data_IF_315611918487
#
_entry.id   IF_315611918487
#
_cell.length_a   1.000
_cell.length_b   1.000
_cell.length_c   1.000
_cell.angle_alpha   90.00
_cell.angle_beta   90.00
_cell.angle_gamma   90.00
#
_symmetry.space_group_name_H-M   'P 1'
#
loop_
_entity.id
_entity.type
_entity.pdbx_description
1 polymer ?
#
# COMPACT_ATOMS: atom_id res chain seq x y z
N UNK A 1 16.96 1.99 9.45
CA UNK A 1 16.29 0.67 9.55
C UNK A 1 15.43 0.05 8.39
N UNK A 2 15.46 -1.11 8.42
CA UNK A 2 14.77 -2.02 7.34
C UNK A 2 13.64 -2.07 7.65
N UNK A 3 12.59 -1.99 6.47
CA UNK A 3 11.15 -1.76 6.63
C UNK A 3 10.48 -2.94 7.26
N UNK A 4 11.16 -3.97 7.48
CA UNK A 4 10.30 -5.04 8.82
C UNK A 4 10.65 -4.44 10.18
N UNK A 5 11.85 -4.08 9.84
CA UNK A 5 12.25 -3.62 11.69
C UNK A 5 10.97 -1.99 11.92
N UNK A 6 10.79 -1.87 10.77
CA UNK A 6 9.79 -0.36 11.03
C UNK A 6 8.05 -0.91 11.03
N UNK A 7 8.13 -2.12 10.08
CA UNK A 7 6.90 -2.65 10.40
C UNK A 7 6.68 -3.11 11.90
N UNK A 8 7.34 -3.92 12.44
CA UNK A 8 7.93 -4.44 13.82
C UNK A 8 7.85 -3.95 15.46
N UNK A 9 8.02 -2.08 14.45
CA UNK A 9 7.99 -1.19 16.09
C UNK A 9 7.11 -0.24 15.57
N UNK A 10 5.76 -0.54 14.89
CA UNK A 10 4.52 0.57 14.43
C UNK A 10 3.71 0.32 15.49
N UNK A 11 3.52 1.59 16.15
CA UNK A 11 1.94 1.34 16.58
C UNK A 11 0.59 0.84 16.29
N UNK A 12 -0.64 0.62 16.19
CA UNK A 12 -1.72 0.44 15.52
C UNK A 12 -1.94 1.48 14.15
N UNK A 13 -1.41 2.58 14.68
CA UNK A 13 -1.89 3.46 13.59
C UNK A 13 -1.22 3.96 12.70
N UNK A 14 0.38 3.23 12.79
CA UNK A 14 1.22 3.58 12.11
C UNK A 14 1.17 2.36 11.05
N UNK A 15 0.65 1.63 11.91
CA UNK A 15 0.53 0.02 10.91
C UNK A 15 -0.90 0.27 10.19
N UNK A 16 -1.68 0.60 10.51
CA UNK A 16 -3.21 0.97 9.67
C UNK A 16 -2.31 1.66 8.96
N UNK A 17 -2.08 2.92 9.09
CA UNK A 17 -2.00 3.91 7.82
C UNK A 17 -0.25 3.16 6.52
N UNK A 18 0.36 2.62 7.31
CA UNK A 18 1.25 1.70 6.39
C UNK A 18 0.58 0.78 5.21
N UNK A 19 -0.45 -0.27 5.80
CA UNK A 19 -1.41 -0.92 5.13
C UNK A 19 -1.98 0.05 4.23
N UNK A 20 -2.30 1.04 4.55
CA UNK A 20 -3.60 1.86 3.93
C UNK A 20 -2.89 2.93 2.63
N UNK A 21 -1.10 2.99 3.00
CA UNK A 21 -0.44 3.88 2.25
C UNK A 21 -0.31 2.90 1.03
N UNK A 22 0.15 1.78 1.46
CA UNK A 22 0.28 0.55 0.26
C UNK A 22 -0.92 0.54 -0.80
N UNK A 23 -1.94 0.03 -0.44
CA UNK A 23 -3.43 0.03 -0.68
C UNK A 23 -3.68 1.28 -1.70
N UNK A 24 -3.40 2.71 -1.01
CA UNK A 24 -3.69 3.61 -2.03
C UNK A 24 -3.19 4.13 -3.16
N UNK A 25 -1.49 3.58 -3.31
CA UNK A 25 -0.84 3.87 -4.17
C UNK A 25 -1.38 2.64 -5.29
N UNK A 26 -2.10 1.76 -4.82
CA UNK A 26 -3.08 0.31 -5.67
C UNK A 26 -4.14 0.99 -6.16
N UNK A 27 -4.86 1.81 -5.72
CA UNK A 27 -6.25 2.13 -6.02
C UNK A 27 -6.32 2.31 -7.77
N UNK A 28 -5.42 2.61 -8.87
CA UNK A 28 -5.47 2.81 -10.17
C UNK A 28 -5.67 1.43 -10.44
N UNK A 29 -5.53 0.11 -10.26
CA UNK A 29 -5.63 -1.34 -10.43
C UNK A 29 -6.73 -1.54 -10.20
N UNK A 30 -7.87 -0.83 -9.53
CA UNK A 30 -8.85 -1.26 -8.75
C UNK A 30 -10.44 0.02 -9.94
N UNK A 31 -9.74 0.22 -10.45
CA UNK A 31 -10.44 1.13 -11.17
C UNK A 31 -11.22 2.37 -10.03
N UNK A 32 -10.75 2.76 -8.99
CA UNK A 32 -10.89 3.88 -8.18
C UNK A 32 -10.52 5.15 -8.36
N UNK A 33 -11.45 5.69 -7.65
CA UNK A 33 -10.87 7.34 -8.18
C UNK A 33 -9.55 8.03 -6.75
N UNK A 34 -9.24 9.07 -7.43
CA UNK A 34 -8.03 9.86 -6.05
C UNK A 34 -8.76 9.45 -4.58
N UNK A 35 -9.81 9.68 -4.69
CA UNK A 35 -10.82 10.45 -3.33
C UNK A 35 -11.11 8.59 -2.84
N UNK A 36 -11.52 7.61 -3.33
CA UNK A 36 -12.00 6.85 -3.17
C UNK A 36 -11.08 5.72 -1.23
N UNK A 37 -10.11 6.18 -0.72
CA UNK A 37 -9.46 6.21 -0.04
C UNK A 37 -9.70 7.28 1.44
N UNK A 38 -9.95 8.46 1.13
CA UNK A 38 -9.99 9.46 1.76
C UNK A 38 -10.63 9.21 2.72
N UNK A 39 -12.24 8.92 3.23
CA UNK A 39 -12.72 8.42 4.40
C UNK A 39 -12.27 7.30 5.37
N UNK A 40 -10.90 6.05 5.07
CA UNK A 40 -9.71 5.58 5.44
C UNK A 40 -8.94 6.20 6.26
N UNK A 41 -8.57 6.90 4.99
CA UNK A 41 -7.05 8.52 6.11
C UNK A 41 -7.78 9.35 6.93
N UNK A 42 -8.88 9.78 7.18
CA UNK A 42 -9.73 10.59 7.80
C UNK A 42 -9.85 9.65 9.27
N UNK A 43 -10.54 8.78 8.98
CA UNK A 43 -10.84 7.49 10.49
C UNK A 43 -9.36 7.30 11.42
N UNK A 44 -8.39 7.68 10.56
CA UNK A 44 -6.87 7.33 11.05
C UNK A 44 -6.89 8.73 12.07
N UNK A 45 -6.94 9.82 11.70
CA UNK A 45 -6.72 11.26 12.75
C UNK A 45 -6.94 11.07 14.14
N UNK A 46 -6.12 12.01 15.01
CA UNK A 46 -6.29 12.25 16.49
C UNK A 46 -8.00 12.30 17.00
N UNK A 47 -8.60 12.94 16.13
CA UNK A 47 -9.75 13.17 16.44
C UNK A 47 -10.89 12.30 15.83
N UNK A 48 -10.63 11.35 15.04
CA UNK A 48 -11.49 10.59 14.87
C UNK A 48 -12.72 9.77 15.58
N UNK A 49 -13.63 9.56 15.16
CA UNK A 49 -14.68 8.96 16.69
C UNK A 49 -14.18 7.44 16.59
N UNK A 50 -14.51 6.68 17.72
CA UNK A 50 -14.54 5.42 17.99
C UNK A 50 -15.18 4.50 17.17
N UNK A 51 -15.42 3.82 16.51
CA UNK A 51 -15.73 2.91 15.57
C UNK A 51 -15.99 3.37 14.04
N UNK A 52 -15.41 4.42 13.50
CA UNK A 52 -15.86 4.93 12.03
C UNK A 52 -14.95 3.89 10.95
N UNK A 53 -14.13 3.30 11.42
CA UNK A 53 -12.60 2.61 10.30
C UNK A 53 -13.54 1.34 9.97
N UNK A 54 -14.31 0.71 10.83
CA UNK A 54 -14.97 -0.15 10.27
C UNK A 54 -16.03 -0.33 9.32
N UNK A 55 -16.95 0.87 9.19
CA UNK A 55 -17.76 1.47 8.16
C UNK A 55 -17.38 2.10 7.34
N UNK A 56 -16.22 2.39 7.62
CA UNK A 56 -15.84 3.26 5.86
C UNK A 56 -15.03 1.88 5.32
N UNK A 57 -14.69 1.08 6.26
CA UNK A 57 -13.85 -0.13 5.04
C UNK A 57 -14.97 -1.38 4.76
N UNK A 58 -16.08 -1.45 5.05
CA UNK A 58 -17.15 -1.93 4.44
C UNK A 58 -17.82 -0.96 3.06
N UNK A 59 -17.69 0.31 3.14
CA UNK A 59 -18.28 1.25 1.98
C UNK A 59 -16.54 0.92 1.00
N UNK A 60 -16.00 1.23 1.65
CA UNK A 60 -14.80 1.22 0.61
C UNK A 60 -14.98 -0.43 -0.31
N UNK A 61 -14.68 -1.24 0.79
CA UNK A 61 -15.38 -2.83 -0.20
C UNK A 61 -16.26 -2.55 -1.47
N UNK A 62 -17.40 -2.08 -0.45
CA UNK A 62 -18.36 -2.34 -1.88
C UNK A 62 -18.43 -1.16 -3.17
N UNK A 63 -17.45 0.08 -2.88
CA UNK A 63 -17.36 0.98 -3.66
C UNK A 63 -16.24 0.36 -5.18
N UNK A 64 -15.21 -0.54 -4.21
CA UNK A 64 -14.33 -1.01 -5.18
C UNK A 64 -14.15 -2.30 -5.62
N UNK A 65 -15.47 -3.14 -5.46
CA UNK A 65 -15.50 -4.22 -5.53
C UNK A 65 -16.32 -4.68 -6.64
N UNK A 66 -15.79 -3.60 -7.72
CA UNK A 66 -16.74 -3.50 -9.22
C UNK A 66 -15.72 -4.79 -10.33
N UNK A 67 -14.86 -5.18 -10.45
CA UNK A 67 -14.11 -5.66 -11.58
C UNK A 67 -14.37 -7.11 -11.76
N UNK A 68 -14.17 -7.64 -13.17
CA UNK A 68 -14.43 -9.08 -13.77
C UNK A 68 -13.61 -9.83 -13.06
N UNK A 69 -13.62 -11.08 -12.77
CA UNK A 69 -13.25 -12.23 -12.89
C UNK A 69 -11.91 -12.37 -13.15
N UNK A 70 -11.40 -11.92 -14.51
CA UNK A 70 -10.10 -12.35 -15.29
C UNK A 70 -9.41 -11.29 -15.29
N UNK A 71 -9.38 -10.21 -14.06
CA UNK A 71 -8.58 -9.41 -13.57
C UNK A 71 -6.75 -9.91 -13.44
N UNK A 72 -6.13 -8.68 -14.07
CA UNK A 72 -4.36 -8.96 -14.20
C UNK A 72 -3.87 -8.98 -12.88
N UNK A 73 -2.54 -9.66 -12.69
CA UNK A 73 -2.12 -10.60 -11.59
C UNK A 73 -2.13 -9.26 -10.48
N UNK A 74 -1.77 -8.36 -11.04
CA UNK A 74 -1.53 -6.76 -10.06
C UNK A 74 -2.91 -6.41 -9.03
N UNK A 75 -3.73 -6.25 -10.75
CA UNK A 75 -5.31 -6.01 -10.16
C UNK A 75 -5.58 -7.13 -8.79
N UNK A 76 -5.55 -8.24 -8.90
CA UNK A 76 -6.04 -9.35 -7.71
C UNK A 76 -5.02 -9.39 -6.90
N UNK A 77 -3.82 -8.88 -6.75
CA UNK A 77 -3.22 -8.26 -5.56
C UNK A 77 -3.36 -7.32 -4.63
N UNK A 78 -4.16 -5.82 -5.32
CA UNK A 78 -4.66 -4.98 -4.92
C UNK A 78 -5.69 -5.33 -4.20
N UNK A 79 -6.76 -5.99 -4.95
CA UNK A 79 -7.84 -6.59 -4.31
C UNK A 79 -7.68 -7.42 -3.13
N UNK A 80 -7.11 -7.96 -3.04
CA UNK A 80 -6.24 -8.82 -1.88
C UNK A 80 -5.94 -8.00 -0.40
N UNK A 81 -5.26 -7.04 -0.56
CA UNK A 81 -5.14 -6.04 0.41
C UNK A 81 -6.31 -5.29 0.95
N UNK A 82 -6.95 -5.05 0.09
CA UNK A 82 -8.61 -4.19 0.60
C UNK A 82 -9.52 -5.35 1.20
N UNK A 83 -9.58 -6.69 0.55
CA UNK A 83 -10.16 -7.73 1.01
C UNK A 83 -9.63 -8.02 2.58
N UNK A 84 -8.47 -8.37 2.79
CA UNK A 84 -7.75 -8.64 3.98
C UNK A 84 -7.61 -7.69 5.29
N UNK A 85 -8.17 -6.52 4.94
CA UNK A 85 -7.92 -5.49 5.53
C UNK A 85 -8.82 -5.49 7.00
N UNK A 86 -8.27 -5.44 7.88
CA UNK A 86 -9.27 -6.25 8.99
C UNK A 86 -10.06 -4.89 9.74
N UNK A 87 -11.29 -5.30 9.88
CA UNK A 87 -12.23 -4.62 10.61
C UNK A 87 -12.36 -3.90 11.59
N UNK A 88 -11.26 -4.81 13.07
CA UNK A 88 -11.21 -4.46 14.06
C UNK A 88 -9.77 -4.07 13.66
N UNK A 89 -8.88 -3.00 14.46
CA UNK A 89 -7.48 -2.26 14.45
C UNK A 89 -6.92 -3.00 15.52
N UNK A 90 -7.02 -4.12 15.99
CA UNK A 90 -6.11 -4.65 16.70
C UNK A 90 -4.26 -4.52 15.98
N UNK A 91 -3.70 -4.74 17.48
CA UNK A 91 -2.22 -4.59 16.73
C UNK A 91 -1.96 -5.99 15.66
N UNK A 92 -2.62 -6.92 15.92
CA UNK A 92 -1.56 -8.09 15.52
C UNK A 92 -2.23 -8.68 14.48
N UNK A 93 -3.62 -8.09 14.05
CA UNK A 93 -4.23 -8.01 12.97
C UNK A 93 -3.33 -7.10 11.87
N UNK A 94 -3.81 -6.03 12.19
CA UNK A 94 -3.50 -5.21 11.58
C UNK A 94 -1.63 -4.68 11.21
N UNK A 95 -0.52 -5.58 12.12
CA UNK A 95 0.55 -6.18 11.74
C UNK A 95 0.75 -7.49 10.52
N UNK A 96 0.02 -8.25 10.75
CA UNK A 96 -0.20 -9.19 9.47
C UNK A 96 -0.77 -8.31 8.33
N UNK A 97 -1.78 -7.36 8.48
CA UNK A 97 -2.59 -7.04 7.25
C UNK A 97 -1.14 -5.76 7.13
N UNK A 98 -0.38 -5.01 6.94
CA UNK A 98 0.55 -4.21 7.41
C UNK A 98 1.91 -5.06 6.44
N UNK A 99 2.15 -6.01 7.00
CA UNK A 99 3.32 -6.85 6.48
C UNK A 99 2.83 -7.54 4.90
N UNK A 100 1.54 -8.28 4.91
CA UNK A 100 1.18 -8.47 3.61
C UNK A 100 1.15 -7.37 2.32
N UNK A 101 0.31 -6.11 2.73
CA UNK A 101 0.48 -5.51 1.88
C UNK A 101 1.57 -4.80 1.59
N UNK A 102 2.51 -4.81 2.16
CA UNK A 102 4.05 -3.97 2.17
C UNK A 102 4.65 -4.96 0.79
N UNK A 103 4.24 -6.43 0.75
CA UNK A 103 4.99 -7.51 0.53
C UNK A 103 4.08 -7.40 -1.19
N UNK A 104 3.29 -7.35 -1.10
CA UNK A 104 1.84 -7.27 -2.61
C UNK A 104 2.23 -5.68 -3.34
N UNK A 105 2.42 -4.56 -2.66
CA UNK A 105 2.96 -3.79 -3.38
C UNK A 105 4.10 -3.64 -3.99
N UNK A 106 5.05 -4.09 -3.26
CA UNK A 106 6.49 -4.37 -3.75
C UNK A 106 6.59 -5.42 -5.17
N UNK A 107 5.49 -5.96 -4.89
CA UNK A 107 5.71 -7.17 -5.92
C UNK A 107 4.77 -6.61 -7.51
N UNK A 108 3.62 -5.47 -7.03
CA UNK A 108 2.89 -4.99 -8.05
C UNK A 108 3.72 -3.84 -8.49
N UNK A 109 4.76 -3.59 -8.16
CA UNK A 109 5.24 -2.11 -8.58
C UNK A 109 6.36 -3.28 -9.34
N UNK A 110 6.83 -4.24 -8.73
CA UNK A 110 7.78 -5.39 -10.26
C UNK A 110 7.11 -5.11 -11.40
N UNK A 111 5.75 -6.01 -10.98
CA UNK A 111 5.12 -6.56 -12.55
C UNK A 111 4.92 -5.79 -13.47
N UNK A 112 4.67 -4.33 -12.63
CA UNK A 112 4.40 -3.22 -13.83
C UNK A 112 5.63 -2.41 -14.79
N UNK A 113 6.79 -2.91 -14.08
CA UNK A 113 8.58 -2.27 -14.70
C UNK A 113 8.34 -3.44 -15.86
N UNK A 114 7.96 -4.49 -16.27
CA UNK A 114 7.83 -5.29 -17.04
C UNK A 114 8.84 -7.00 -16.75
N UNK A 115 9.03 -7.77 -17.97
CA UNK A 115 10.02 -8.55 -18.25
C UNK A 115 11.30 -8.85 -17.84
N UNK A 116 11.78 -7.38 -18.01
CA UNK A 116 13.31 -7.30 -17.61
C UNK A 116 13.71 -7.15 -16.27
N UNK A 117 12.66 -6.93 -15.45
CA UNK A 117 12.46 -6.75 -14.25
C UNK A 117 12.23 -7.86 -13.62
N UNK A 118 13.02 -8.87 -13.80
CA UNK A 118 12.86 -10.39 -13.18
C UNK A 118 14.01 -10.57 -11.68
N UNK A 119 13.55 -10.50 -10.58
CA UNK A 119 13.99 -10.82 -9.70
C UNK A 119 13.49 -11.89 -9.05
N UNK A 120 14.92 -12.47 -8.43
CA UNK A 120 14.41 -13.90 -7.75
C UNK A 120 13.14 -13.90 -6.62
N UNK A 121 12.91 -15.00 -6.63
CA UNK A 121 11.72 -15.23 -6.01
C UNK A 121 11.48 -14.87 -4.66
N UNK A 122 12.82 -14.32 -4.19
CA UNK A 122 12.41 -13.69 -2.92
C UNK A 122 13.03 -12.16 -2.80
N UNK A 123 13.24 -11.34 -4.18
CA UNK A 123 13.55 -9.75 -4.08
C UNK A 123 12.94 -9.15 -2.84
N UNK A 124 11.62 -9.51 -3.25
CA UNK A 124 10.88 -8.30 -2.45
C UNK A 124 11.10 -8.34 -0.89
N UNK A 125 11.13 -10.00 -0.35
CA UNK A 125 11.33 -10.27 1.34
C UNK A 125 12.73 -9.66 1.43
N UNK A 126 13.97 -10.02 0.61
CA UNK A 126 15.52 -9.04 0.39
C UNK A 126 15.45 -7.72 0.44
N UNK A 127 14.90 -6.85 -0.55
CA UNK A 127 14.53 -5.46 -0.69
C UNK A 127 13.97 -4.85 0.77
N UNK A 128 12.72 -5.50 1.71
CA UNK A 128 12.66 -5.19 2.76
C UNK A 128 13.29 -5.56 3.84
N UNK A 129 14.08 -6.16 4.12
CA UNK A 129 14.99 -6.58 5.04
C UNK A 129 16.84 -5.40 4.33
N UNK A 130 16.63 -4.99 3.41
CA UNK A 130 17.37 -3.81 3.35
C UNK A 130 18.45 -4.23 1.71
N UNK A 131 18.59 -5.58 1.55
CA UNK A 131 19.25 -5.98 0.49
C UNK A 131 17.89 -5.48 -0.91
N UNK A 132 18.98 -4.23 -1.58
CA UNK A 132 18.12 -3.88 -2.84
C UNK A 132 18.86 -3.70 -4.08
N UNK A 133 19.88 -5.05 -3.90
CA UNK A 133 20.53 -5.40 -5.40
C UNK A 133 19.47 -5.90 -6.24
N UNK A 134 19.46 -5.80 -7.78
CA UNK A 134 18.45 -5.99 -8.77
C UNK A 134 17.15 -5.71 -8.53
N UNK A 135 17.12 -4.39 -7.30
CA UNK A 135 15.35 -3.47 -7.47
C UNK A 135 15.57 -2.68 -8.48
N UNK A 136 14.50 -2.87 -9.09
CA UNK A 136 13.97 -2.08 -10.30
C UNK A 136 13.35 -0.62 -9.61
N UNK A 137 13.77 0.42 -10.22
CA UNK A 137 13.80 2.01 -9.82
C UNK A 137 12.51 2.04 -9.99
N UNK A 138 11.17 1.71 -10.19
CA UNK A 138 9.67 1.50 -9.49
C UNK A 138 9.97 0.64 -8.22
N UNK A 139 10.41 -0.31 -8.10
CA UNK A 139 10.28 -1.27 -6.62
C UNK A 139 11.25 -0.66 -5.64
N UNK A 140 12.55 0.13 -6.10
CA UNK A 140 13.22 0.84 -5.23
C UNK A 140 12.30 1.93 -4.79
N UNK A 141 11.48 3.12 -5.61
CA UNK A 141 10.93 3.74 -5.28
C UNK A 141 9.55 3.82 -4.45
N UNK A 142 9.39 2.32 -4.59
CA UNK A 142 7.85 1.79 -3.72
C UNK A 142 8.52 1.57 -2.24
N UNK A 143 9.73 1.09 -2.17
CA UNK A 143 10.38 0.14 -1.09
C UNK A 143 10.39 2.14 -0.11
N UNK A 144 11.25 2.55 -0.73
CA UNK A 144 11.31 4.16 -0.02
C UNK A 144 10.01 5.23 0.43
N UNK A 145 8.84 4.88 -0.18
CA UNK A 145 7.74 5.10 0.09
C UNK A 145 7.62 4.89 1.35
N UNK A 146 7.68 3.40 1.15
CA UNK A 146 6.73 2.18 2.61
C UNK A 146 7.90 2.81 3.88
N UNK A 147 9.11 2.81 3.56
CA UNK A 147 9.50 3.36 4.76
C UNK A 147 9.34 4.94 5.18
N UNK A 148 8.96 5.57 4.71
CA UNK A 148 8.95 6.85 4.91
C UNK A 148 7.41 7.10 5.49
N UNK A 149 6.65 6.82 5.08
CA UNK A 149 5.09 6.45 5.92
C UNK A 149 5.61 5.99 7.15
N UNK A 150 5.89 5.00 7.36
CA UNK A 150 6.21 4.32 8.48
C UNK A 150 7.44 5.18 9.62
N UNK A 151 8.51 6.09 8.91
CA UNK A 151 8.98 7.25 9.73
C UNK A 151 8.60 8.29 10.02
N UNK A 152 7.55 9.42 9.26
CA UNK A 152 6.59 9.78 9.70
C UNK A 152 5.92 9.53 10.40
N UNK A 153 5.38 8.77 10.97
CA UNK A 153 3.98 8.27 11.48
C UNK A 153 5.55 7.77 13.32
N UNK A 154 6.13 7.43 12.89
CA UNK A 154 7.27 7.40 14.02
C UNK A 154 7.71 8.44 14.64
N UNK A 155 7.86 9.66 14.24
CA UNK A 155 8.99 10.89 14.26
C UNK A 155 8.09 11.57 14.74
N UNK A 156 6.44 11.77 14.61
CA UNK A 156 5.30 12.94 14.65
C UNK A 156 4.21 12.30 15.29
N UNK A 157 4.03 10.81 15.12
CA UNK A 157 2.52 10.50 15.85
C UNK A 157 1.67 10.26 14.71
N UNK A 158 0.23 10.91 15.33
CA UNK A 158 -0.91 11.15 14.49
C UNK A 158 -0.39 12.80 13.51
N UNK A 159 0.39 13.50 14.01
CA UNK A 159 0.81 14.81 13.05
C UNK A 159 1.66 14.55 12.02
N UNK A 160 2.03 13.10 11.80
CA UNK A 160 2.49 12.41 10.82
C UNK A 160 1.96 12.21 9.52
N UNK A 161 0.38 11.92 9.86
CA UNK A 161 -0.71 11.34 9.04
C UNK A 161 -0.68 12.34 7.75
N UNK A 162 -0.78 13.62 7.76
CA UNK A 162 -0.33 14.64 6.42
C UNK A 162 0.59 14.27 5.61
N UNK A 163 1.57 14.15 6.28
CA UNK A 163 2.85 13.24 5.36
C UNK A 163 2.77 12.04 5.01
N UNK A 164 2.07 11.29 4.92
CA UNK A 164 2.39 10.07 4.94
C UNK A 164 0.97 9.96 3.81
N UNK A 165 -0.51 10.93 3.91
CA UNK A 165 -0.94 10.92 2.69
C UNK A 165 -0.50 11.35 1.33
N UNK A 166 0.14 12.27 1.44
CA UNK A 166 1.05 13.13 0.42
C UNK A 166 2.20 12.53 -0.04
N UNK A 167 2.87 11.18 0.39
CA UNK A 167 3.67 10.66 -0.22
C UNK A 167 2.80 9.39 -0.75
N UNK A 168 1.63 8.65 -0.51
CA UNK A 168 0.88 7.75 -0.37
C UNK A 168 -0.32 8.30 -2.43
N UNK A 169 -0.29 9.99 -2.09
CA UNK A 169 -0.83 10.85 -2.92
C UNK A 169 0.39 10.74 -4.10
N UNK A 170 1.33 10.93 -4.17
CA UNK A 170 2.63 10.94 -5.04
C UNK A 170 2.71 9.70 -5.72
N UNK A 171 2.68 8.59 -4.86
CA UNK A 171 3.31 7.11 -5.60
C UNK A 171 1.84 6.86 -6.11
N UNK A 172 0.63 7.15 -5.71
CA UNK A 172 -0.84 6.67 -7.03
C UNK A 172 -0.44 7.56 -8.21
N UNK A 173 0.12 8.29 -8.29
CA UNK A 173 0.39 9.30 -9.48
C UNK A 173 1.15 8.50 -10.60
N UNK A 174 2.62 8.16 -9.86
CA UNK A 174 3.30 7.29 -10.21
C UNK A 174 3.39 5.81 -10.86
N UNK A 175 2.25 4.93 -9.78
CA UNK A 175 1.67 4.09 -10.12
C UNK A 175 0.61 4.46 -11.19
N UNK A 176 0.06 5.25 -11.30
CA UNK A 176 -1.08 5.54 -12.52
C UNK A 176 -0.19 5.59 -13.68
N UNK A 177 0.93 6.70 -14.11
CA UNK A 177 1.90 6.25 -15.26
C UNK A 177 2.49 5.26 -15.38
N UNK A 178 2.94 4.09 -14.73
CA UNK A 178 3.55 2.73 -15.07
C UNK A 178 2.50 1.94 -15.73
N UNK A 179 0.86 2.07 -14.52
CA UNK A 179 0.31 1.46 -15.25
C UNK A 179 -0.37 1.70 -17.00
N UNK A 180 -0.46 2.80 -17.28
CA UNK A 180 -0.02 3.90 -18.56
C UNK A 180 0.78 2.95 -19.54
N UNK A 181 2.05 3.11 -19.05
CA UNK A 181 3.06 3.09 -19.83
C UNK A 181 3.37 1.05 -20.19
N UNK A 182 2.82 0.08 -19.26
CA UNK A 182 2.51 -1.32 -19.44
C UNK A 182 1.35 -1.01 -20.72
N UNK A 183 0.01 -0.74 -20.26
CA UNK A 183 -0.74 -0.87 -20.71
C UNK A 183 -0.64 -0.48 -22.60
N UNK A 184 0.41 0.89 -23.00
CA UNK A 184 0.63 1.19 -24.49
C UNK A 184 2.35 -0.10 -24.72
N UNK A 185 2.83 -0.61 -24.02
CA UNK A 185 3.30 -1.92 -24.09
C UNK A 185 2.92 -2.66 -24.58
N UNK A 186 2.01 -3.40 -23.89
CA UNK A 186 0.98 -4.80 -24.67
C UNK A 186 -0.11 -4.30 -25.49
N UNK A 187 0.25 -3.27 -26.03
CA UNK A 187 -1.15 -3.16 -27.10
C UNK A 187 -0.44 -2.87 -28.22
#
# INVERSE_FOLDING_TARGET
MSLVELIAKADERGLAASGLACLDRCVPLLGGDDEALRPLWASLAEDAADGDWAERLERTRADLDTAPDDADEAAALARRMLADAPAERTADGLRQWADACSVAALRIHRLLDGPAADGGPDLEDACREGRTEGASPLLAAELRRQCAVLELLAAHGPAGLRGALEVSTEGRRVLRAAVSRRSRRDA
#
